data_IF_454624062956
#
_entry.id   IF_454624062956
#
_cell.length_a   1.000
_cell.length_b   1.000
_cell.length_c   1.000
_cell.angle_alpha   90.00
_cell.angle_beta   90.00
_cell.angle_gamma   90.00
#
_symmetry.space_group_name_H-M   'P 1'
#
loop_
_entity.id
_entity.type
_entity.pdbx_description
1 polymer ?
#
# COMPACT_ATOMS: atom_id res chain seq x y z
N UNK A 1 -25.85 3.77 -28.84
CA UNK A 1 -24.80 2.92 -28.16
C UNK A 1 -25.48 2.30 -26.99
N UNK A 2 -25.13 0.87 -27.05
CA UNK A 2 -25.52 -0.05 -25.53
C UNK A 2 -25.01 0.23 -24.43
N UNK A 3 -25.27 -0.16 -23.46
CA UNK A 3 -24.70 0.32 -22.09
C UNK A 3 -23.53 -0.45 -22.05
N UNK A 4 -22.78 -0.41 -21.54
CA UNK A 4 -21.35 -1.54 -21.96
C UNK A 4 -21.49 -2.58 -20.64
N UNK A 5 -22.61 -2.32 -19.57
CA UNK A 5 -22.69 -3.47 -18.68
C UNK A 5 -24.03 -3.39 -18.83
N UNK A 6 -25.12 -4.29 -18.76
CA UNK A 6 -26.51 -4.37 -18.72
C UNK A 6 -26.88 -4.74 -17.32
N UNK A 7 -28.23 -4.71 -16.74
CA UNK A 7 -28.67 -5.49 -15.98
C UNK A 7 -28.90 -6.62 -16.31
N UNK A 8 -28.42 -7.66 -15.68
CA UNK A 8 -28.57 -8.87 -15.52
C UNK A 8 -28.94 -9.24 -13.87
N UNK A 9 -29.87 -10.02 -13.95
CA UNK A 9 -30.13 -10.91 -12.67
C UNK A 9 -29.07 -12.20 -12.28
N UNK A 10 -28.67 -12.38 -11.60
CA UNK A 10 -27.20 -13.17 -11.51
C UNK A 10 -27.33 -13.81 -9.56
N UNK A 11 -27.15 -14.86 -9.42
CA UNK A 11 -26.62 -15.58 -8.25
C UNK A 11 -25.34 -15.37 -7.91
N UNK A 12 -25.41 -14.63 -6.80
CA UNK A 12 -24.40 -13.60 -5.52
C UNK A 12 -23.97 -14.27 -4.80
N UNK A 13 -22.93 -14.42 -4.19
CA UNK A 13 -22.25 -15.13 -3.18
C UNK A 13 -22.15 -14.51 -1.65
N UNK A 14 -23.51 -13.47 -1.58
CA UNK A 14 -23.91 -12.67 -0.35
C UNK A 14 -25.33 -12.75 -0.05
N UNK A 15 -26.05 -13.14 -0.84
CA UNK A 15 -27.41 -13.59 -0.88
C UNK A 15 -27.81 -14.41 -1.17
N UNK A 16 -28.99 -15.45 -0.32
CA UNK A 16 -29.47 -16.23 -0.78
C UNK A 16 -30.65 -16.47 -2.15
N UNK A 17 -31.01 -15.09 -2.71
CA UNK A 17 -31.73 -14.81 -3.67
C UNK A 17 -30.73 -14.36 -4.87
N UNK A 18 -31.00 -14.42 -6.29
CA UNK A 18 -30.65 -13.40 -6.96
C UNK A 18 -30.60 -11.93 -7.23
N UNK A 19 -30.02 -11.56 -7.26
CA UNK A 19 -29.56 -9.77 -7.31
C UNK A 19 -29.27 -9.60 -8.76
N UNK A 20 -29.96 -8.07 -8.84
CA UNK A 20 -29.34 -7.12 -9.95
C UNK A 20 -27.68 -6.80 -10.00
N UNK A 21 -27.11 -7.58 -11.07
CA UNK A 21 -25.72 -7.03 -11.34
C UNK A 21 -25.59 -6.02 -12.29
N UNK A 22 -24.55 -5.39 -12.87
CA UNK A 22 -24.04 -5.00 -13.87
C UNK A 22 -23.34 -6.19 -15.31
N UNK A 23 -23.98 -7.31 -15.40
CA UNK A 23 -23.25 -8.31 -15.91
C UNK A 23 -22.08 -8.73 -15.50
N UNK A 24 -21.08 -9.50 -16.12
CA UNK A 24 -20.19 -9.76 -15.66
C UNK A 24 -18.38 -9.08 -15.80
N UNK A 25 -17.17 -9.00 -14.91
CA UNK A 25 -16.32 -9.07 -14.89
C UNK A 25 -14.76 -9.74 -14.49
N UNK A 26 -14.31 -10.21 -15.37
CA UNK A 26 -13.55 -11.41 -15.14
C UNK A 26 -14.19 -12.36 -14.28
N UNK A 27 -15.01 -13.07 -14.97
CA UNK A 27 -16.32 -13.99 -14.76
C UNK A 27 -16.77 -13.99 -13.59
N UNK A 28 -16.52 -12.68 -12.68
CA UNK A 28 -17.02 -12.64 -11.66
C UNK A 28 -18.65 -11.24 -11.49
N UNK A 29 -19.72 -11.48 -10.73
CA UNK A 29 -20.52 -10.36 -10.94
C UNK A 29 -19.74 -8.95 -11.28
N UNK A 30 -21.16 -7.80 -11.61
CA UNK A 30 -20.05 -6.50 -11.45
C UNK A 30 -20.76 -5.70 -11.03
N UNK A 31 -20.95 -5.10 -10.47
CA UNK A 31 -21.84 -4.05 -9.25
C UNK A 31 -21.32 -2.33 -10.15
N UNK A 32 -22.36 -1.34 -10.28
CA UNK A 32 -22.10 -0.21 -10.09
C UNK A 32 -22.08 0.11 -8.88
N UNK A 33 -20.86 1.74 -8.62
CA UNK A 33 -20.70 2.76 -7.58
C UNK A 33 -22.49 2.80 -6.39
N UNK A 34 -22.33 2.39 -5.36
CA UNK A 34 -23.26 2.52 -4.74
C UNK A 34 -24.18 1.28 -4.36
N UNK A 35 -24.47 0.29 -5.01
CA UNK A 35 -24.99 -1.07 -5.15
C UNK A 35 -24.50 -2.08 -4.56
N UNK A 36 -23.45 -2.19 -3.75
CA UNK A 36 -23.17 -3.00 -2.87
C UNK A 36 -23.39 -3.04 -1.66
N UNK A 37 -23.83 -3.89 -1.07
CA UNK A 37 -24.43 -4.13 -0.07
C UNK A 37 -23.18 -3.60 0.95
N UNK A 38 -23.23 -2.78 1.34
CA UNK A 38 -22.11 -2.13 2.48
C UNK A 38 -21.95 -2.80 3.95
N UNK A 39 -22.87 -3.87 4.46
CA UNK A 39 -22.72 -4.35 5.57
C UNK A 39 -22.38 -5.96 5.06
N UNK A 40 -21.87 -6.54 3.79
CA UNK A 40 -21.96 -7.83 3.46
C UNK A 40 -20.36 -7.49 2.62
N UNK A 41 -20.30 -6.70 1.78
CA UNK A 41 -19.34 -6.79 0.90
C UNK A 41 -18.27 -4.91 1.42
N UNK A 42 -16.70 -5.26 1.28
CA UNK A 42 -16.24 -4.65 1.54
C UNK A 42 -14.54 -4.57 0.37
N UNK A 43 -14.38 -3.51 0.28
CA UNK A 43 -13.06 -3.89 -0.56
C UNK A 43 -12.02 -3.94 0.24
N UNK A 44 -10.43 -3.96 -0.59
CA UNK A 44 -9.31 -4.55 0.41
C UNK A 44 -9.45 -3.22 1.55
N UNK A 45 -9.28 -2.33 1.28
CA UNK A 45 -9.24 -0.56 1.89
C UNK A 45 -10.30 -0.62 3.13
N UNK A 46 -11.44 -1.14 2.77
CA UNK A 46 -12.25 -1.01 3.75
C UNK A 46 -12.44 -2.03 5.17
N UNK A 47 -11.97 -3.16 4.95
CA UNK A 47 -11.06 -4.32 5.44
C UNK A 47 -10.47 -3.88 6.54
N UNK A 48 -9.71 -3.42 5.52
CA UNK A 48 -8.37 -2.63 6.44
C UNK A 48 -8.69 -1.71 7.50
N UNK A 49 -9.74 -1.12 7.14
CA UNK A 49 -9.95 0.16 8.03
C UNK A 49 -10.85 -0.46 8.95
N UNK A 50 -11.54 -1.36 8.81
CA UNK A 50 -12.24 -2.25 9.90
C UNK A 50 -11.35 -3.49 11.03
N UNK A 51 -9.68 -3.47 10.38
CA UNK A 51 -9.19 -3.91 11.69
C UNK A 51 -9.13 -6.05 10.80
N UNK A 52 -9.49 -5.83 9.29
CA UNK A 52 -9.67 -6.98 8.89
C UNK A 52 -8.96 -7.37 8.01
N UNK A 53 -8.57 -8.40 7.46
CA UNK A 53 -7.48 -8.79 5.82
C UNK A 53 -8.53 -9.98 4.99
N UNK A 54 -8.73 -9.83 3.87
CA UNK A 54 -9.39 -10.69 2.89
C UNK A 54 -9.95 -12.37 3.41
N UNK A 55 -8.26 -12.98 4.26
CA UNK A 55 -8.64 -14.03 4.98
C UNK A 55 -8.05 -15.57 3.96
N UNK A 56 -7.91 -14.72 2.82
CA UNK A 56 -7.09 -16.09 1.52
C UNK A 56 -8.31 -15.65 0.51
N UNK A 57 -9.34 -15.58 0.96
CA UNK A 57 -10.62 -15.60 -0.06
C UNK A 57 -10.63 -14.35 -1.23
N UNK A 58 -10.92 -15.50 -2.49
CA UNK A 58 -10.57 -14.43 -3.88
C UNK A 58 -11.95 -13.73 -4.00
N UNK A 59 -11.81 -12.14 -4.56
CA UNK A 59 -12.62 -11.54 -5.00
C UNK A 59 -13.93 -12.07 -5.06
N UNK A 60 -15.45 -11.75 -4.42
CA UNK A 60 -17.33 -12.37 -4.66
C UNK A 60 -17.36 -11.47 -5.85
N UNK A 61 -16.84 -10.42 -5.95
CA UNK A 61 -17.59 -9.23 -7.43
C UNK A 61 -16.37 -8.26 -7.11
N UNK A 62 -16.59 -7.43 -8.49
CA UNK A 62 -16.12 -6.41 -8.87
C UNK A 62 -17.19 -4.92 -8.82
N UNK A 63 -16.99 -4.23 -8.53
CA UNK A 63 -17.47 -2.73 -8.50
C UNK A 63 -17.11 -1.92 -9.59
N UNK A 64 -17.12 -1.21 -10.67
CA UNK A 64 -16.80 -0.39 -11.10
C UNK A 64 -17.08 1.21 -11.12
N UNK A 65 -16.86 2.44 -11.56
CA UNK A 65 -16.79 3.53 -11.13
C UNK A 65 -16.00 4.20 -12.18
N UNK A 66 -16.53 5.58 -12.59
CA UNK A 66 -15.53 6.76 -13.23
C UNK A 66 -14.84 7.09 -12.17
N UNK A 67 -13.51 7.11 -12.26
CA UNK A 67 -12.21 8.18 -11.25
C UNK A 67 -11.95 9.15 -11.96
N UNK A 68 -12.46 10.65 -11.44
CA UNK A 68 -12.55 11.73 -12.11
C UNK A 68 -11.22 12.10 -12.16
N UNK A 69 -10.61 12.17 -10.80
CA UNK A 69 -9.17 12.54 -10.87
C UNK A 69 -8.08 11.83 -12.36
N UNK A 70 -8.38 10.24 -12.17
CA UNK A 70 -7.26 9.44 -13.38
C UNK A 70 -8.10 9.59 -14.03
N UNK A 71 -9.19 10.06 -14.49
CA UNK A 71 -10.37 10.02 -15.90
C UNK A 71 -10.26 8.70 -16.70
N UNK A 72 -10.25 7.82 -15.92
CA UNK A 72 -10.54 6.29 -16.47
C UNK A 72 -11.15 5.61 -15.18
N UNK A 73 -12.41 4.50 -15.93
CA UNK A 73 -13.13 3.45 -15.24
C UNK A 73 -11.73 3.01 -14.83
N UNK A 74 -12.18 2.54 -13.52
CA UNK A 74 -11.89 2.24 -12.15
C UNK A 74 -12.80 0.58 -11.77
N UNK A 75 -12.04 -0.56 -11.87
CA UNK A 75 -12.39 -1.55 -11.02
C UNK A 75 -11.88 -1.99 -9.64
N UNK A 76 -13.28 -2.05 -8.90
CA UNK A 76 -12.88 -2.24 -7.52
C UNK A 76 -12.95 -4.13 -7.07
N UNK A 77 -12.17 -4.89 -6.33
CA UNK A 77 -11.86 -6.10 -6.19
C UNK A 77 -13.34 -6.08 -4.44
N UNK A 78 -14.42 -6.62 -4.86
CA UNK A 78 -14.85 -6.68 -3.35
C UNK A 78 -15.03 -8.03 -2.50
N UNK A 79 -15.36 -8.40 -1.36
CA UNK A 79 -14.59 -9.57 -0.72
C UNK A 79 -15.63 -9.54 0.40
N UNK A 80 -16.20 -10.74 0.83
CA UNK A 80 -17.26 -10.92 1.70
C UNK A 80 -16.46 -10.32 3.16
N UNK A 81 -17.14 -9.41 3.89
CA UNK A 81 -16.70 -9.33 5.30
C UNK A 81 -16.84 -10.68 6.39
N UNK A 82 -18.07 -11.15 6.24
CA UNK A 82 -18.31 -12.51 6.94
C UNK A 82 -16.73 -14.22 6.65
N UNK A 83 -16.61 -13.66 5.66
CA UNK A 83 -15.16 -14.13 5.46
C UNK A 83 -13.74 -13.93 5.54
N UNK A 84 -13.43 -12.57 6.01
CA UNK A 84 -12.64 -11.89 6.36
C UNK A 84 -11.95 -12.26 7.39
N UNK A 85 -10.46 -12.54 7.64
CA UNK A 85 -9.72 -12.52 8.82
C UNK A 85 -9.32 -11.64 9.50
N UNK A 86 -8.98 -11.57 11.00
CA UNK A 86 -8.42 -10.34 11.72
C UNK A 86 -6.53 -10.05 11.26
N UNK A 87 -6.50 -8.43 10.99
CA UNK A 87 -5.60 -8.30 10.65
C UNK A 87 -4.36 -8.97 11.40
N UNK A 88 -3.43 -9.10 10.62
CA UNK A 88 -1.97 -9.66 11.24
C UNK A 88 -1.17 -8.70 11.85
N UNK A 89 -1.13 -8.34 13.54
CA UNK A 89 -0.96 -7.16 14.15
C UNK A 89 1.19 -8.24 14.17
N UNK A 90 2.09 -7.18 14.25
CA UNK A 90 3.31 -7.53 14.31
C UNK A 90 3.48 -7.42 16.15
N UNK A 91 4.44 -8.88 15.89
CA UNK A 91 4.40 -9.14 17.43
C UNK A 91 5.29 -8.33 18.26
N UNK A 92 5.54 -7.85 19.49
CA UNK A 92 6.52 -7.42 19.92
C UNK A 92 8.28 -7.63 19.66
N UNK A 93 8.27 -8.99 19.27
CA UNK A 93 9.44 -9.33 19.09
C UNK A 93 10.28 -8.84 17.78
N UNK A 94 8.95 -9.07 17.01
CA UNK A 94 8.69 -8.28 15.67
C UNK A 94 9.12 -6.88 15.44
N UNK A 95 8.49 -6.13 16.10
CA UNK A 95 9.23 -4.80 16.31
C UNK A 95 10.32 -4.68 16.51
N UNK A 96 10.89 -5.51 17.84
CA UNK A 96 12.35 -5.11 18.32
C UNK A 96 13.07 -5.58 16.82
N UNK A 97 12.83 -6.85 16.62
CA UNK A 97 13.96 -7.09 15.39
C UNK A 97 14.25 -6.54 13.93
N UNK A 98 12.85 -5.69 13.83
CA UNK A 98 12.44 -4.62 12.70
C UNK A 98 13.57 -3.27 13.18
N UNK A 99 13.43 -2.95 14.43
CA UNK A 99 14.07 -1.72 14.89
C UNK A 99 15.99 -2.13 14.53
N UNK A 100 16.43 -3.24 15.17
CA UNK A 100 17.59 -3.54 15.32
C UNK A 100 18.39 -3.59 14.01
N UNK A 101 17.54 -4.62 13.03
CA UNK A 101 17.88 -4.13 11.37
C UNK A 101 17.74 -2.68 11.01
N UNK A 102 16.77 -1.66 11.21
CA UNK A 102 16.72 -0.29 10.79
C UNK A 102 17.85 0.35 11.21
N UNK A 103 18.63 0.04 12.83
CA UNK A 103 19.46 0.03 13.53
C UNK A 103 20.92 -0.11 12.79
N UNK A 104 20.76 -0.98 12.50
CA UNK A 104 22.17 -1.51 11.75
C UNK A 104 22.45 -0.98 10.00
N UNK A 105 21.56 -0.67 9.81
CA UNK A 105 21.28 0.09 8.42
C UNK A 105 21.46 1.28 8.63
N UNK A 106 21.40 1.90 9.75
CA UNK A 106 21.65 3.37 10.01
C UNK A 106 22.91 3.89 10.41
N UNK A 107 23.96 2.53 11.07
CA UNK A 107 25.13 3.31 11.44
C UNK A 107 26.00 3.23 10.55
N UNK A 108 26.91 4.59 10.67
CA UNK A 108 27.91 4.49 9.34
C UNK A 108 29.22 3.53 9.60
N UNK A 109 29.49 3.01 8.78
CA UNK A 109 30.76 1.93 8.66
C UNK A 109 32.00 2.90 9.20
N UNK A 110 32.02 4.25 9.08
CA UNK A 110 33.46 5.04 9.16
C UNK A 110 33.25 5.55 10.89
N UNK A 111 32.57 5.80 11.09
CA UNK A 111 32.42 6.87 12.38
C UNK A 111 31.67 5.59 12.99
N UNK A 112 30.49 4.74 13.06
CA UNK A 112 29.85 3.88 14.21
C UNK A 112 28.55 4.41 14.85
N UNK A 113 28.42 5.78 14.23
CA UNK A 113 27.15 6.35 14.86
C UNK A 113 25.86 6.05 13.91
N UNK A 114 25.02 6.28 14.29
CA UNK A 114 23.82 6.50 13.92
C UNK A 114 23.57 8.14 13.25
N UNK A 115 23.15 7.45 11.68
CA UNK A 115 23.34 8.79 10.92
C UNK A 115 21.70 9.42 10.69
N UNK A 116 20.81 8.40 11.54
CA UNK A 116 19.38 9.20 11.69
C UNK A 116 18.70 8.60 10.09
N UNK A 117 19.13 8.60 9.07
CA UNK A 117 18.80 7.43 8.14
C UNK A 117 19.34 6.24 7.92
N UNK A 118 18.94 5.71 6.37
CA UNK A 118 19.77 4.28 5.86
C UNK A 118 20.78 4.73 5.47
N UNK A 119 22.06 4.55 5.61
CA UNK A 119 22.96 4.67 5.41
C UNK A 119 23.40 3.92 3.78
N UNK A 120 23.72 5.06 2.74
CA UNK A 120 23.87 4.09 1.16
C UNK A 120 24.63 3.42 1.50
N UNK A 121 24.25 2.26 0.67
CA UNK A 121 25.52 1.02 0.49
C UNK A 121 26.65 0.78 -0.85
N UNK A 122 26.31 1.81 -1.48
CA UNK A 122 27.49 2.70 -2.49
C UNK A 122 28.86 2.72 -2.09
N UNK A 123 28.98 3.69 -0.53
CA UNK A 123 30.07 4.47 -0.22
C UNK A 123 30.32 3.70 1.63
N UNK A 124 28.87 3.01 2.34
CA UNK A 124 29.01 2.32 3.52
C UNK A 124 28.96 3.50 4.70
N UNK A 125 29.08 4.83 4.45
CA UNK A 125 29.30 5.65 4.89
C UNK A 125 27.94 6.91 5.09
N UNK A 126 27.44 7.33 6.45
CA UNK A 126 26.85 8.61 6.47
C UNK A 126 27.82 9.90 5.25
N UNK A 127 26.54 10.62 5.06
CA UNK A 127 26.99 11.88 4.56
C UNK A 127 27.75 12.48 4.77
N UNK A 128 28.21 13.29 5.99
CA UNK A 128 29.57 13.97 6.51
C UNK A 128 30.95 13.01 6.44
N UNK A 129 31.24 11.33 6.79
CA UNK A 129 32.03 10.59 6.43
C UNK A 129 32.32 10.55 5.04
N UNK A 130 31.30 10.36 3.95
CA UNK A 130 31.92 10.63 2.57
C UNK A 130 32.03 11.93 2.13
N UNK A 131 31.07 13.12 2.52
CA UNK A 131 32.21 14.57 2.19
C UNK A 131 33.57 14.39 2.46
N UNK A 132 33.84 14.48 3.70
CA UNK A 132 34.92 14.39 4.24
C UNK A 132 36.31 13.84 3.80
N UNK A 133 35.53 12.52 3.06
CA UNK A 133 36.51 11.51 2.32
C UNK A 133 36.61 12.30 0.71
N UNK A 134 35.67 12.61 -0.27
CA UNK A 134 35.35 13.36 -1.43
C UNK A 134 36.22 14.57 -1.31
N UNK A 135 36.19 15.18 -0.84
CA UNK A 135 36.51 16.81 -0.56
C UNK A 135 37.07 17.43 0.74
N UNK A 136 38.26 16.04 0.94
CA UNK A 136 39.27 16.45 2.71
C UNK A 136 39.56 17.87 3.02
N UNK A 137 39.13 18.59 3.48
CA UNK A 137 39.80 19.15 4.59
C UNK A 137 40.74 20.39 3.14
N UNK A 138 39.95 21.04 2.57
CA UNK A 138 40.47 22.16 1.65
C UNK A 138 40.03 23.20 2.95
N UNK A 139 41.15 23.43 3.27
CA UNK A 139 41.31 24.93 4.70
C UNK A 139 41.10 25.92 3.52
N UNK A 140 40.01 26.28 3.52
CA UNK A 140 39.91 27.47 3.02
C UNK A 140 40.52 28.76 3.64
N UNK A 141 42.02 29.06 4.03
CA UNK A 141 42.04 30.22 4.67
C UNK A 141 43.03 31.07 3.57
N UNK A 142 41.87 31.75 2.83
CA UNK A 142 42.70 32.65 1.46
C UNK A 142 41.68 33.89 1.45
N UNK A 143 40.41 33.58 1.79
CA UNK A 143 39.67 34.58 1.50
C UNK A 143 39.59 36.22 2.73
N UNK A 144 40.30 35.98 3.46
CA UNK A 144 40.80 36.73 4.75
C UNK A 144 41.23 38.20 5.06
N UNK A 145 41.64 38.26 3.92
CA UNK A 145 43.36 39.49 3.56
C UNK A 145 42.56 40.35 2.59
N UNK A 146 42.09 40.14 1.84
CA UNK A 146 41.35 41.23 0.34
C UNK A 146 40.01 41.90 1.08
N UNK A 147 40.71 42.96 1.95
CA UNK A 147 39.50 44.15 2.10
C UNK A 147 40.43 45.08 3.03
#
# INVERSE_FOLDING_TARGET
>A
MARQFPWVLTDVAWSPVQEFTRGKHLGLPLLSWGTAPRHLLATRRQLTAMGLRPGGQEPVAYMYFRCRRACKQVFAELFLISAAAPKRTATPAQHTAIAKANLARRICGQCGRDAGYVVPREHGKCHPCWEAAEYGTTTTTEWADAA
#
